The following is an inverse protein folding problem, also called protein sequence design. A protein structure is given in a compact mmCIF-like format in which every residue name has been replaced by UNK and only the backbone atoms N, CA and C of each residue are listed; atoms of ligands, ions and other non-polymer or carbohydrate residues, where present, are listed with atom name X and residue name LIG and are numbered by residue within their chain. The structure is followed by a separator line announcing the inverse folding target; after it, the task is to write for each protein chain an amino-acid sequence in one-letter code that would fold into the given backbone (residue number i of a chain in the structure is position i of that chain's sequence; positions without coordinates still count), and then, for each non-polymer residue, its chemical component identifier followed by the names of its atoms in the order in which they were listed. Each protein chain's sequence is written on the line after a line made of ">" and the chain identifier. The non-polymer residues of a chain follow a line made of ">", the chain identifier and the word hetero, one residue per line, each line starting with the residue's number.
data_IF_789825081312
#
_entry.id   IF_789825081312
#
_cell.length_a   1.000
_cell.length_b   1.000
_cell.length_c   1.000
_cell.angle_alpha   90.00
_cell.angle_beta   90.00
_cell.angle_gamma   90.00
#
_symmetry.space_group_name_H-M   'P 1'
#
loop_
_entity.id
_entity.type
_entity.pdbx_description
1 polymer ?
#
# COMPACT_ATOMS: atom_id res chain seq x y z
N UNK A 1 -39.90 -22.85 16.58
CA UNK A 1 -39.83 -23.62 15.11
C UNK A 1 -40.54 -25.03 14.55
N UNK A 2 -40.48 -25.93 16.14
CA UNK A 2 -41.25 -27.69 15.77
C UNK A 2 -39.90 -28.42 15.62
N UNK A 3 -40.60 -29.45 15.58
CA UNK A 3 -39.67 -30.58 14.83
C UNK A 3 -39.01 -30.66 13.51
N UNK A 4 -39.49 -29.37 12.48
CA UNK A 4 -38.47 -29.92 11.21
C UNK A 4 -37.29 -28.47 12.04
N UNK A 5 -36.96 -27.48 13.17
CA UNK A 5 -35.85 -27.45 13.35
C UNK A 5 -34.99 -28.07 13.51
N UNK A 6 -35.41 -29.49 13.98
CA UNK A 6 -33.75 -30.25 14.42
C UNK A 6 -33.27 -30.46 12.33
N UNK A 7 -34.18 -30.92 11.68
CA UNK A 7 -33.87 -31.14 10.26
C UNK A 7 -32.60 -30.25 10.01
N UNK A 8 -32.69 -29.23 10.16
CA UNK A 8 -31.56 -27.91 9.16
C UNK A 8 -30.31 -28.44 9.97
N UNK A 9 -29.74 -29.04 10.69
CA UNK A 9 -28.52 -29.79 10.65
C UNK A 9 -28.32 -31.08 9.80
N UNK A 10 -29.09 -31.22 9.52
CA UNK A 10 -29.00 -32.89 8.38
C UNK A 10 -27.96 -32.45 7.00
N UNK A 11 -27.01 -33.37 6.91
CA UNK A 11 -26.14 -33.41 5.65
C UNK A 11 -24.97 -32.31 6.24
N UNK A 12 -24.65 -31.54 7.44
CA UNK A 12 -23.98 -30.77 7.81
C UNK A 12 -23.28 -30.47 9.05
N UNK A 13 -22.31 -30.52 9.14
CA UNK A 13 -21.30 -30.21 10.63
C UNK A 13 -20.87 -28.60 10.52
N UNK A 14 -20.85 -28.54 11.83
CA UNK A 14 -20.15 -26.91 12.70
C UNK A 14 -18.87 -26.62 11.35
N UNK A 15 -18.30 -27.93 11.35
CA UNK A 15 -16.60 -27.64 10.88
C UNK A 15 -17.08 -26.85 9.70
N UNK A 16 -17.70 -27.55 8.63
CA UNK A 16 -17.94 -26.78 7.01
C UNK A 16 -18.52 -25.42 7.05
N UNK A 17 -19.69 -25.37 8.23
CA UNK A 17 -20.07 -23.96 8.57
C UNK A 17 -19.31 -23.33 9.16
N UNK A 18 -18.53 -22.99 9.80
CA UNK A 18 -17.10 -21.94 10.37
C UNK A 18 -16.35 -22.26 8.94
N UNK A 19 -15.92 -23.17 8.36
CA UNK A 19 -14.93 -22.69 6.82
C UNK A 19 -15.83 -21.57 6.27
N UNK A 20 -16.92 -21.95 5.91
CA UNK A 20 -17.93 -21.24 5.33
C UNK A 20 -17.73 -19.76 5.82
N UNK A 21 -18.52 -19.46 6.38
CA UNK A 21 -18.90 -18.28 7.38
C UNK A 21 -17.33 -17.43 7.66
N UNK A 22 -16.67 -18.29 7.81
CA UNK A 22 -15.21 -17.33 8.04
C UNK A 22 -14.69 -16.91 6.42
N UNK A 23 -14.52 -17.94 5.89
CA UNK A 23 -13.99 -17.80 4.00
C UNK A 23 -15.36 -16.25 3.81
N UNK A 24 -16.25 -16.20 3.79
CA UNK A 24 -17.32 -15.44 3.30
C UNK A 24 -17.46 -13.58 4.41
N UNK A 25 -16.86 -14.18 5.61
CA UNK A 25 -16.23 -12.75 6.56
C UNK A 25 -15.35 -12.46 5.88
N UNK A 26 -14.25 -13.26 5.51
CA UNK A 26 -13.01 -12.82 5.07
C UNK A 26 -12.61 -12.21 3.54
N UNK A 27 -13.94 -12.30 2.84
CA UNK A 27 -13.82 -11.91 1.19
C UNK A 27 -14.59 -10.53 1.76
N UNK A 28 -15.68 -10.46 2.25
CA UNK A 28 -16.03 -9.07 2.77
C UNK A 28 -15.08 -8.08 3.05
N UNK A 29 -14.15 -8.45 4.34
CA UNK A 29 -13.38 -7.79 4.57
C UNK A 29 -12.15 -7.20 3.68
N UNK A 30 -11.68 -8.03 2.57
CA UNK A 30 -10.59 -7.89 1.69
C UNK A 30 -11.53 -6.88 0.73
N UNK A 31 -12.47 -6.99 0.59
CA UNK A 31 -13.57 -6.03 -0.21
C UNK A 31 -13.48 -4.85 0.09
N UNK A 32 -13.89 -4.55 1.42
CA UNK A 32 -13.75 -3.22 2.32
C UNK A 32 -12.32 -2.90 2.13
N UNK A 33 -10.98 -3.39 2.25
CA UNK A 33 -9.47 -3.03 2.38
C UNK A 33 -9.41 -2.76 0.90
N UNK A 34 -9.85 -3.21 -0.42
CA UNK A 34 -9.67 -3.16 -2.00
C UNK A 34 -10.42 -1.28 -1.56
N UNK A 35 -10.93 -1.26 -1.42
CA UNK A 35 -12.18 0.22 -1.76
C UNK A 35 -10.92 1.18 -1.15
N UNK A 36 -10.47 0.75 -0.07
CA UNK A 36 -9.60 2.10 0.67
C UNK A 36 -8.25 2.35 0.16
N UNK A 37 -7.77 0.70 -0.49
CA UNK A 37 -6.88 0.52 -1.26
C UNK A 37 -6.99 1.48 -2.21
N UNK A 38 -7.88 1.81 -3.52
CA UNK A 38 -8.56 2.77 -4.42
C UNK A 38 -8.37 3.88 -3.79
N UNK A 39 -9.21 4.09 -2.58
CA UNK A 39 -9.03 5.60 -2.28
C UNK A 39 -8.04 6.43 -2.07
N UNK A 40 -6.82 5.58 -1.29
CA UNK A 40 -5.44 5.79 -1.37
C UNK A 40 -4.95 6.24 -2.56
N UNK A 41 -5.14 5.11 -3.61
CA UNK A 41 -4.38 5.30 -5.23
C UNK A 41 -4.80 6.52 -5.70
N UNK A 42 -5.82 6.87 -5.43
CA UNK A 42 -6.66 8.16 -6.03
C UNK A 42 -5.91 9.46 -5.27
N UNK A 43 -6.19 9.10 -3.83
CA UNK A 43 -5.46 10.70 -3.10
C UNK A 43 -4.00 11.05 -3.85
N UNK A 44 -3.13 9.58 -3.71
CA UNK A 44 -1.79 9.81 -4.33
C UNK A 44 -2.11 10.30 -6.03
N UNK A 45 -2.46 9.58 -6.94
CA UNK A 45 -2.78 10.67 -7.93
C UNK A 45 -2.94 11.95 -7.79
N UNK A 46 -4.15 12.32 -7.38
CA UNK A 46 -4.41 13.83 -7.05
C UNK A 46 -3.33 14.58 -6.59
N UNK A 47 -2.73 14.20 -5.47
CA UNK A 47 -1.28 14.73 -5.06
C UNK A 47 -0.21 14.84 -5.88
N UNK A 48 -0.40 13.65 -6.84
CA UNK A 48 1.02 14.45 -8.44
C UNK A 48 0.44 15.06 -9.24
N UNK A 49 -0.52 15.05 -9.46
CA UNK A 49 -1.48 16.17 -10.37
C UNK A 49 -0.87 17.33 -9.95
N UNK A 50 -1.11 17.56 -8.40
CA UNK A 50 -1.29 18.73 -7.62
C UNK A 50 -0.10 19.44 -7.59
N UNK A 51 1.60 18.61 -7.70
CA UNK A 51 2.64 18.47 -7.05
C UNK A 51 3.45 18.42 -8.51
N UNK A 52 3.19 18.15 -9.69
CA UNK A 52 4.06 17.89 -11.02
C UNK A 52 5.19 18.76 -10.73
N UNK A 53 4.61 20.21 -11.13
CA UNK A 53 5.99 21.39 -11.39
C UNK A 53 6.87 21.54 -10.00
N UNK A 54 6.66 20.81 -9.14
CA UNK A 54 7.12 21.36 -7.84
C UNK A 54 8.04 19.97 -7.58
N UNK A 55 9.59 21.11 -7.61
CA UNK A 55 10.77 20.49 -7.04
C UNK A 55 10.81 19.43 -5.98
N UNK A 56 11.13 18.32 -5.90
CA UNK A 56 11.55 17.62 -4.30
C UNK A 56 12.64 16.51 -3.96
N UNK A 57 13.19 16.88 -2.95
CA UNK A 57 14.45 15.78 -2.60
C UNK A 57 14.22 13.95 -3.06
N UNK A 58 14.88 13.54 -3.39
CA UNK A 58 14.87 11.99 -3.41
C UNK A 58 16.31 11.79 -2.60
N UNK A 59 15.90 10.77 -1.68
CA UNK A 59 16.94 10.13 -0.72
C UNK A 59 17.39 8.68 -0.68
N UNK A 60 18.93 8.42 -1.11
CA UNK A 60 19.62 7.32 -0.45
C UNK A 60 20.58 7.58 0.62
N UNK A 61 20.60 6.28 1.23
CA UNK A 61 21.33 6.23 2.47
C UNK A 61 21.32 7.44 3.21
N UNK A 62 19.63 8.12 3.70
CA UNK A 62 19.22 8.93 4.09
C UNK A 62 19.75 10.40 4.04
N UNK A 63 20.75 10.70 2.88
CA UNK A 63 21.03 12.14 2.43
C UNK A 63 20.48 12.05 1.34
N UNK A 64 20.03 13.79 1.03
CA UNK A 64 19.74 13.92 -0.26
C UNK A 64 20.82 13.49 -1.29
N UNK A 65 20.12 12.98 -2.62
CA UNK A 65 20.92 12.14 -3.68
C UNK A 65 20.36 13.11 -4.66
N UNK A 66 19.54 13.17 -5.28
CA UNK A 66 19.08 13.51 -6.54
C UNK A 66 17.55 15.31 -6.96
N UNK A 67 17.41 15.48 -7.50
CA UNK A 67 16.20 16.02 -7.41
C UNK A 67 15.13 15.87 -8.35
N UNK A 68 13.93 15.46 -8.26
CA UNK A 68 12.97 15.32 -9.61
C UNK A 68 11.62 15.96 -8.70
N UNK A 69 10.49 15.68 -9.65
CA UNK A 69 9.14 16.15 -9.26
C UNK A 69 8.60 15.50 -8.18
N UNK A 70 7.79 16.17 -6.97
CA UNK A 70 7.31 15.54 -6.16
C UNK A 70 6.20 14.52 -6.58
N UNK A 71 5.65 14.69 -7.83
CA UNK A 71 4.79 14.07 -8.20
C UNK A 71 5.38 12.47 -8.33
N UNK A 72 6.70 12.56 -8.82
CA UNK A 72 7.91 10.96 -8.60
C UNK A 72 7.74 10.12 -7.61
N UNK A 73 7.16 11.17 -6.50
CA UNK A 73 7.08 10.62 -4.89
C UNK A 73 5.60 9.79 -4.44
N UNK A 74 4.88 10.46 -4.94
CA UNK A 74 3.52 10.23 -5.00
C UNK A 74 2.89 8.99 -6.23
N UNK A 75 3.76 9.08 -7.24
CA UNK A 75 3.41 7.90 -7.96
C UNK A 75 3.99 6.70 -7.68
N UNK A 76 5.05 6.97 -6.87
CA UNK A 76 6.21 5.40 -6.26
C UNK A 76 5.13 4.95 -5.27
N UNK A 77 4.43 5.43 -4.47
CA UNK A 77 3.03 4.67 -3.86
C UNK A 77 2.08 4.72 -4.44
N UNK A 78 1.48 5.34 -5.30
CA UNK A 78 0.60 4.96 -6.55
C UNK A 78 0.90 3.13 -7.17
N UNK A 79 2.35 3.26 -7.72
CA UNK A 79 2.53 1.84 -8.34
C UNK A 79 2.55 0.99 -6.86
N UNK A 80 3.03 1.05 -5.87
CA UNK A 80 2.92 0.32 -4.83
C UNK A 80 1.68 -0.19 -4.59
N UNK A 81 0.65 0.86 -4.10
CA UNK A 81 -0.94 0.32 -4.25
C UNK A 81 -1.52 -0.26 -5.02
N UNK A 82 -0.76 0.07 -6.15
CA UNK A 82 -1.62 -0.59 -7.18
C UNK A 82 -1.28 -2.34 -6.87
N UNK A 83 0.31 -2.68 -7.20
CA UNK A 83 0.55 -4.05 -6.88
C UNK A 83 -0.27 -4.80 -5.56
N UNK A 84 -0.35 -4.21 -4.28
CA UNK A 84 -1.09 -4.42 -3.62
C UNK A 84 -2.56 -4.80 -3.90
N UNK A 85 -3.36 -3.87 -4.39
CA UNK A 85 -4.59 -3.76 -5.26
C UNK A 85 -4.69 -5.44 -6.08
N UNK A 86 -3.86 -5.18 -6.52
CA UNK A 86 -3.69 -6.73 -7.80
C UNK A 86 -3.53 -8.24 -6.63
N UNK A 87 -2.58 -8.07 -5.97
CA UNK A 87 -2.70 -9.13 -5.05
C UNK A 87 -4.27 -9.65 -4.32
N UNK A 88 -4.66 -8.45 -3.68
CA UNK A 88 -6.31 -8.52 -3.28
C UNK A 88 -6.95 -9.20 -4.07
N UNK A 89 -6.86 -8.69 -5.31
CA UNK A 89 -8.15 -8.97 -6.15
C UNK A 89 -7.78 -10.43 -6.07
N UNK A 90 -6.01 -10.61 -6.63
CA UNK A 90 -6.42 -12.66 -6.93
C UNK A 90 -6.63 -13.49 -5.62
N UNK A 91 -6.08 -12.76 -4.22
CA UNK A 91 -7.15 -13.68 -2.85
C UNK A 91 -8.09 -14.27 -2.83
N UNK A 92 -9.34 -12.92 -3.87
CA UNK A 92 -10.76 -13.63 -3.74
C UNK A 92 -10.43 -14.89 -3.95
N UNK A 93 -10.18 -15.73 -5.20
CA UNK A 93 -10.34 -16.71 -5.78
C UNK A 93 -9.66 -18.29 -4.89
N UNK A 94 -9.21 -17.27 -3.75
CA UNK A 94 -9.14 -19.04 -2.85
C UNK A 94 -10.10 -18.67 -1.89
N UNK A 95 -10.63 -17.40 -1.51
CA UNK A 95 -11.61 -17.19 -0.05
C UNK A 95 -12.91 -17.79 -1.17
N UNK A 96 -13.19 -17.50 -2.16
CA UNK A 96 -14.48 -17.96 -2.86
C UNK A 96 -14.80 -19.55 -3.45
N UNK A 97 -14.04 -20.64 -2.50
CA UNK A 97 -14.34 -21.85 -2.39
C UNK A 97 -15.12 -21.96 -1.48
N UNK A 98 -16.11 -23.25 -2.30
CA UNK A 98 -17.28 -23.93 -0.80
C UNK A 98 -16.68 -24.69 -0.21
N UNK A 99 -16.49 -24.73 1.04
CA UNK A 99 -16.07 -25.66 1.86
C UNK A 99 -17.92 -26.86 2.54
N UNK A 100 -19.26 -26.12 1.87
CA UNK A 100 -20.19 -26.83 2.42
C UNK A 100 -20.46 -28.13 1.73
N UNK A 101 -20.96 -28.83 2.26
CA UNK A 101 -21.15 -30.54 2.09
C UNK A 101 -19.83 -31.05 2.41
N UNK A 102 -18.81 -31.05 3.28
CA UNK A 102 -17.91 -31.38 3.67
C UNK A 102 -17.94 -32.23 5.33
N UNK A 103 -19.14 -31.94 5.60
CA UNK A 103 -19.65 -32.56 6.94
C UNK A 103 -18.36 -32.48 7.89
N UNK A 104 -18.42 -33.49 8.85
CA UNK A 104 -16.96 -32.70 9.80
C UNK A 104 -15.70 -32.81 9.15
N UNK A 105 -15.54 -34.04 8.20
CA UNK A 105 -13.94 -34.64 7.73
C UNK A 105 -14.38 -35.20 6.24
N UNK A 106 -15.38 -36.52 6.10
CA UNK A 106 -15.78 -37.36 5.08
C UNK A 106 -16.62 -37.06 3.96
N UNK A 107 -17.16 -36.21 3.87
CA UNK A 107 -19.03 -35.66 3.68
C UNK A 107 -19.93 -36.08 4.24
N UNK A 108 -21.04 -36.30 4.02
CA UNK A 108 -21.98 -36.65 4.54
C UNK A 108 -22.90 -37.41 3.52
N UNK A 109 -24.03 -38.50 3.83
CA UNK A 109 -24.28 -39.82 3.17
C UNK A 109 -25.60 -39.31 2.22
N UNK A 110 -26.06 -37.72 3.16
CA UNK A 110 -27.19 -36.99 2.35
C UNK A 110 -26.73 -36.28 1.29
N UNK A 111 -26.99 -36.31 0.09
CA UNK A 111 -26.61 -35.50 -0.96
C UNK A 111 -27.60 -33.95 -1.06
N UNK A 112 -26.36 -33.28 -0.98
CA UNK A 112 -26.96 -31.90 -1.00
C UNK A 112 -26.76 -31.14 -2.47
N UNK A 113 -27.53 -29.79 -2.72
CA UNK A 113 -27.26 -29.49 -4.14
C UNK A 113 -26.31 -28.24 -3.65
N UNK A 114 -25.23 -28.61 -4.05
CA UNK A 114 -24.06 -28.00 -3.80
C UNK A 114 -23.39 -26.68 -4.73
N UNK A 115 -24.64 -27.13 -5.86
CA UNK A 115 -24.03 -25.95 -7.26
C UNK A 115 -25.22 -24.90 -6.62
N UNK A 116 -25.96 -25.06 -6.31
CA UNK A 116 -27.32 -24.24 -6.06
C UNK A 116 -26.68 -23.54 -4.96
N UNK A 117 -26.54 -24.12 -3.54
CA UNK A 117 -25.53 -23.22 -2.58
C UNK A 117 -24.66 -22.47 -3.00
N UNK A 118 -23.51 -22.86 -3.65
CA UNK A 118 -22.38 -22.02 -4.21
C UNK A 118 -22.93 -21.25 -4.82
N UNK A 119 -23.66 -20.77 -5.96
CA UNK A 119 -24.66 -20.21 -6.45
C UNK A 119 -25.24 -19.17 -5.49
N UNK A 120 -25.87 -19.56 -4.93
CA UNK A 120 -26.76 -18.34 -4.04
C UNK A 120 -25.40 -17.74 -3.08
N UNK A 121 -24.47 -18.26 -2.38
CA UNK A 121 -23.88 -18.19 -1.82
C UNK A 121 -22.55 -17.28 -2.67
N UNK A 122 -22.80 -17.07 -3.89
CA UNK A 122 -21.59 -16.68 -4.57
C UNK A 122 -19.87 -17.23 -4.64
N UNK A 123 -20.32 -18.43 -4.52
CA UNK A 123 -19.18 -19.54 -3.83
C UNK A 123 -18.95 -20.17 -5.53
N UNK A 124 -17.59 -20.56 -5.64
CA UNK A 124 -17.15 -21.34 -6.77
C UNK A 124 -17.92 -22.90 -6.73
N UNK A 125 -18.07 -23.41 -7.71
CA UNK A 125 -18.54 -24.80 -7.44
C UNK A 125 -17.65 -25.87 -7.43
N UNK A 126 -16.21 -25.42 -7.57
CA UNK A 126 -15.17 -26.43 -7.33
C UNK A 126 -15.42 -27.47 -6.19
N UNK A 127 -15.08 -28.42 -6.45
CA UNK A 127 -15.52 -29.37 -5.37
C UNK A 127 -13.83 -29.64 -4.61
N UNK A 128 -13.93 -29.18 -3.19
CA UNK A 128 -13.41 -29.44 -2.28
C UNK A 128 -12.98 -30.86 -1.64
N UNK A 129 -11.83 -31.57 -1.43
CA UNK A 129 -11.86 -32.95 -0.88
C UNK A 129 -11.59 -32.36 0.94
N UNK A 130 -13.31 -33.26 1.24
CA UNK A 130 -14.03 -32.65 2.30
C UNK A 130 -12.85 -32.35 3.47
N UNK A 131 -12.24 -33.30 3.76
CA UNK A 131 -10.90 -32.80 5.24
C UNK A 131 -9.89 -32.03 4.34
N UNK A 132 -9.48 -31.57 3.55
CA UNK A 132 -9.33 -30.31 3.01
C UNK A 132 -10.11 -28.55 3.54
N UNK A 133 -11.05 -28.64 3.29
CA UNK A 133 -11.91 -27.97 2.97
C UNK A 133 -12.43 -27.81 4.64
N UNK A 134 -12.75 -28.87 5.38
CA UNK A 134 -12.91 -28.30 7.00
C UNK A 134 -11.79 -27.97 7.47
N UNK A 135 -10.23 -28.43 7.38
CA UNK A 135 -8.95 -27.96 7.97
C UNK A 135 -7.71 -27.36 7.73
N UNK A 136 -8.03 -27.25 6.37
CA UNK A 136 -7.24 -26.05 5.92
C UNK A 136 -7.59 -24.43 6.32
N UNK A 137 -6.50 -23.78 6.79
CA UNK A 137 -6.82 -22.31 7.12
C UNK A 137 -5.89 -21.18 6.66
N UNK A 138 -5.00 -21.89 4.78
CA UNK A 138 -4.00 -21.45 4.48
C UNK A 138 -4.97 -20.18 3.97
N UNK A 139 -5.75 -20.55 3.13
CA UNK A 139 -6.42 -19.00 3.07
C UNK A 139 -6.42 -17.40 3.85
N UNK A 140 -6.74 -18.26 5.00
CA UNK A 140 -6.67 -16.95 6.07
C UNK A 140 -5.20 -16.29 6.15
N UNK A 141 -3.80 -17.31 5.97
CA UNK A 141 -3.03 -17.14 6.28
C UNK A 141 -2.60 -16.41 5.19
N UNK A 142 -2.71 -16.73 3.85
CA UNK A 142 -2.71 -15.51 2.88
C UNK A 142 -2.95 -14.54 2.64
N UNK A 143 -4.38 -14.44 2.90
CA UNK A 143 -4.68 -13.14 3.29
C UNK A 143 -3.74 -12.20 3.74
N UNK A 144 -3.66 -12.69 5.33
CA UNK A 144 -2.98 -11.81 6.07
C UNK A 144 -1.14 -11.59 6.06
N UNK A 145 -1.05 -12.26 4.56
CA UNK A 145 0.55 -12.37 4.50
C UNK A 145 -0.04 -10.83 3.22
N UNK A 146 -0.36 -11.09 2.68
CA UNK A 146 -0.84 -9.93 1.56
C UNK A 146 -1.08 -8.81 2.45
N UNK A 147 -1.96 -8.49 3.25
CA UNK A 147 -2.02 -7.34 3.88
C UNK A 147 -0.82 -7.06 4.99
N UNK A 148 0.02 -7.84 5.34
CA UNK A 148 1.42 -7.60 6.09
C UNK A 148 2.16 -7.20 4.99
N UNK A 149 2.52 -7.38 3.79
CA UNK A 149 3.09 -6.66 3.14
C UNK A 149 2.68 -5.00 2.61
N UNK A 150 1.61 -4.87 2.40
CA UNK A 150 0.48 -3.70 2.38
C UNK A 150 1.42 -2.71 4.01
N UNK A 151 1.11 -3.23 4.69
CA UNK A 151 1.47 -2.53 5.87
C UNK A 151 2.90 -2.52 6.32
N UNK A 152 4.03 -3.09 5.73
CA UNK A 152 5.58 -3.03 5.59
C UNK A 152 5.68 -1.54 4.41
N UNK A 153 5.04 -1.84 3.33
CA UNK A 153 5.35 -0.46 2.35
C UNK A 153 4.65 0.93 3.56
N UNK A 154 3.50 0.74 3.97
CA UNK A 154 3.00 1.67 4.90
C UNK A 154 4.11 2.37 5.65
N UNK A 155 4.52 0.82 6.49
CA UNK A 155 5.98 1.30 7.51
C UNK A 155 7.05 2.19 6.83
N UNK A 156 7.15 2.14 5.18
CA UNK A 156 8.28 2.57 5.07
C UNK A 156 8.03 4.06 4.75
N UNK A 157 6.76 4.04 4.14
CA UNK A 157 6.04 5.84 3.96
C UNK A 157 6.01 6.51 5.08
N UNK A 158 5.76 6.28 6.43
CA UNK A 158 6.08 6.58 7.71
C UNK A 158 7.20 7.52 7.79
N UNK A 159 8.14 6.03 7.92
CA UNK A 159 9.59 6.70 7.85
C UNK A 159 10.21 7.40 6.93
N UNK A 160 10.01 7.37 5.99
CA UNK A 160 9.96 8.77 4.88
C UNK A 160 9.26 9.66 4.91
N UNK A 161 8.22 9.80 5.23
CA UNK A 161 7.34 11.26 5.85
C UNK A 161 8.06 12.04 7.05
N UNK A 162 8.01 11.23 7.97
CA UNK A 162 8.94 11.44 9.26
C UNK A 162 10.28 12.21 8.88
N UNK A 163 10.99 11.32 7.91
CA UNK A 163 12.42 12.21 7.48
C UNK A 163 11.96 13.30 6.57
N UNK A 164 11.21 13.45 6.02
CA UNK A 164 11.26 14.71 4.76
C UNK A 164 10.45 16.09 6.01
N UNK A 165 9.35 15.06 7.10
CA UNK A 165 9.22 16.69 7.91
C UNK A 165 10.13 17.59 9.19
N UNK A 166 11.12 16.10 9.11
CA UNK A 166 12.58 16.83 10.06
C UNK A 166 13.11 17.63 9.06
N UNK A 167 13.30 16.94 8.08
CA UNK A 167 14.69 17.80 6.87
C UNK A 167 13.81 19.01 6.41
N UNK A 168 12.89 18.81 5.85
CA UNK A 168 12.41 20.42 5.46
C UNK A 168 11.75 21.26 6.40
N UNK A 169 11.19 20.72 7.78
CA UNK A 169 10.76 21.91 8.71
C UNK A 169 9.32 22.22 8.33
N UNK A 170 9.04 23.47 7.71
CA UNK A 170 7.55 24.05 7.65
C UNK A 170 6.98 23.57 6.16
N UNK A 171 8.25 23.01 5.53
CA UNK A 171 8.25 22.87 4.00
C UNK A 171 7.29 21.73 3.68
N UNK A 172 6.71 20.78 4.83
CA UNK A 172 6.01 19.49 4.54
C UNK A 172 4.92 20.23 6.03
N UNK A 173 3.44 20.16 5.73
CA UNK A 173 2.76 20.79 6.75
C UNK A 173 1.53 19.43 6.02
N UNK A 174 0.99 19.22 7.57
CA UNK A 174 -0.39 18.14 7.60
C UNK A 174 -1.93 18.99 8.61
N UNK A 175 -2.76 18.19 8.93
CA UNK A 175 -3.51 18.73 9.29
C UNK A 175 -3.74 18.35 10.87
N UNK A 176 -3.89 19.76 11.20
CA UNK A 176 -3.61 19.24 13.43
C UNK A 176 -3.97 17.90 14.01
N UNK A 177 -5.03 17.57 13.34
CA UNK A 177 -5.10 16.25 13.91
C UNK A 177 -4.25 14.92 13.74
N UNK A 178 -3.03 15.50 12.55
CA UNK A 178 -1.71 14.45 12.64
C UNK A 178 -1.27 14.94 14.15
N UNK A 179 -0.74 16.09 14.24
CA UNK A 179 -0.05 16.30 15.47
C UNK A 179 -0.33 16.35 16.69
N UNK A 180 0.38 15.87 17.46
CA UNK A 180 0.56 16.71 19.00
C UNK A 180 1.46 17.13 19.44
N UNK A 181 1.20 18.11 20.31
CA UNK A 181 2.41 19.21 20.99
C UNK A 181 2.89 18.30 22.11
N UNK A 182 3.89 18.62 22.33
CA UNK A 182 4.42 18.56 24.09
C UNK A 182 3.68 19.16 25.24
N UNK A 183 3.47 18.86 26.08
CA UNK A 183 2.89 19.59 27.48
C UNK A 183 3.96 20.76 27.97
N UNK A 184 5.43 20.67 27.61
CA UNK A 184 6.26 21.27 28.20
C UNK A 184 7.39 22.01 27.09
N UNK A 185 7.15 21.65 25.75
CA UNK A 185 8.01 22.30 24.52
C UNK A 185 6.99 22.78 24.05
N UNK A 186 6.34 23.76 23.70
CA UNK A 186 5.21 24.37 22.50
C UNK A 186 5.33 24.16 21.54
N UNK A 187 7.09 24.57 21.15
CA UNK A 187 7.21 24.65 19.75
C UNK A 187 7.52 23.03 19.24
N UNK A 188 7.34 21.67 19.47
CA UNK A 188 7.53 20.85 19.85
C UNK A 188 6.00 19.83 18.76
N UNK A 189 6.04 19.80 17.63
CA UNK A 189 5.11 19.06 16.65
C UNK A 189 5.64 17.33 16.69
N UNK A 190 4.76 16.70 16.97
CA UNK A 190 4.79 15.24 16.94
C UNK A 190 4.03 14.63 16.06
N UNK A 191 4.46 13.80 15.12
CA UNK A 191 3.32 13.04 14.40
C UNK A 191 2.42 12.13 14.72
N UNK A 192 1.88 12.08 15.69
CA UNK A 192 1.06 10.60 16.34
C UNK A 192 1.16 10.01 15.67
N UNK A 193 0.47 10.23 14.58
CA UNK A 193 -0.67 9.53 13.96
C UNK A 193 0.15 8.49 12.88
N UNK A 194 1.36 8.85 12.65
CA UNK A 194 2.46 8.34 11.76
C UNK A 194 2.93 7.64 12.98
N UNK A 195 3.21 7.86 14.29
CA UNK A 195 4.04 6.89 14.91
C UNK A 195 2.79 5.69 15.47
N UNK A 196 1.40 5.79 15.61
CA UNK A 196 0.47 4.60 15.61
C UNK A 196 0.58 3.65 14.28
N UNK A 197 0.87 4.47 13.05
CA UNK A 197 0.81 3.66 12.20
C UNK A 197 1.45 2.87 11.72
N UNK A 198 3.05 2.83 11.90
CA UNK A 198 4.34 2.48 12.56
C UNK A 198 4.22 1.51 13.32
N UNK A 199 3.44 1.61 14.57
CA UNK A 199 3.69 1.00 15.83
C UNK A 199 2.74 -0.62 14.94
N UNK A 200 1.36 -0.47 14.74
CA UNK A 200 0.59 -0.91 13.94
C UNK A 200 0.99 -1.90 12.98
N UNK A 201 1.90 -1.57 11.98
CA UNK A 201 2.69 -2.40 11.36
C UNK A 201 3.44 -3.39 11.81
N UNK A 202 3.94 -3.24 13.02
CA UNK A 202 4.84 -4.24 13.62
C UNK A 202 3.85 -5.31 14.67
N UNK A 203 3.09 -4.84 14.89
CA UNK A 203 1.53 -5.65 15.57
C UNK A 203 1.06 -6.73 14.24
N UNK A 204 1.46 -5.87 13.07
CA UNK A 204 0.24 -7.15 11.80
C UNK A 204 1.77 -7.81 11.44
N UNK A 205 2.36 -7.78 11.44
CA UNK A 205 3.41 -8.84 11.41
C UNK A 205 3.92 -9.97 12.20
N UNK A 206 3.61 -9.05 13.70
CA UNK A 206 3.52 -10.15 14.29
C UNK A 206 2.81 -11.02 14.98
N UNK A 207 1.38 -10.85 14.10
CA UNK A 207 -0.02 -11.52 13.94
C UNK A 207 0.37 -12.60 13.05
N UNK A 208 1.14 -12.16 11.63
CA UNK A 208 1.25 -13.13 10.76
C UNK A 208 2.20 -14.54 11.51
N UNK A 209 3.29 -13.71 11.48
CA UNK A 209 4.04 -14.89 12.70
C UNK A 209 3.40 -16.07 13.70
N UNK A 210 2.67 -15.74 14.41
CA UNK A 210 1.78 -15.77 15.35
C UNK A 210 0.74 -16.74 14.65
N UNK A 211 0.27 -16.76 13.82
CA UNK A 211 -0.91 -17.77 12.52
C UNK A 211 -0.28 -18.55 11.94
N UNK A 212 1.28 -18.78 11.80
CA UNK A 212 1.96 -19.60 10.97
C UNK A 212 2.25 -20.80 12.25
N UNK A 213 2.76 -19.87 12.93
CA UNK A 213 3.13 -20.48 14.28
C UNK A 213 2.46 -21.73 15.12
N UNK A 214 0.94 -21.14 14.82
CA UNK A 214 -0.16 -21.73 15.55
C UNK A 214 -0.51 -23.08 14.54
N UNK A 215 -0.57 -22.42 13.32
CA UNK A 215 -1.52 -23.25 11.88
C UNK A 215 -0.46 -24.61 11.90
N UNK A 216 1.28 -24.71 11.67
CA UNK A 216 2.42 -25.43 11.29
C UNK A 216 2.21 -26.54 12.83
N UNK A 217 1.67 -26.27 13.85
CA UNK A 217 1.90 -27.34 15.13
C UNK A 217 0.60 -28.10 15.00
N UNK A 218 -0.95 -27.96 14.30
CA UNK A 218 -2.16 -28.49 14.05
C UNK A 218 -2.06 -29.50 13.35
N UNK A 219 -2.67 -30.59 13.66
CA UNK A 219 -2.57 -32.00 12.96
C UNK A 219 -3.77 -31.51 11.65
N UNK A 220 -4.25 -32.53 10.61
CA UNK A 220 -5.08 -32.32 10.04
C UNK A 220 -6.45 -32.61 10.27
N UNK A 221 -7.64 -32.08 9.57
CA UNK A 221 -8.85 -31.37 10.07
C UNK A 221 -9.18 -30.78 11.18
N UNK A 222 -10.25 -30.13 12.13
CA UNK A 222 -10.79 -29.31 12.24
C UNK A 222 -10.02 -29.37 14.32
N UNK A 223 -9.74 -28.18 14.61
CA UNK A 223 -8.65 -28.34 15.94
C UNK A 223 -9.26 -26.68 16.43
N UNK A 224 -9.39 -26.63 17.98
CA UNK A 224 -10.02 -25.56 18.48
C UNK A 224 -8.57 -24.11 18.08
N UNK A 225 -7.63 -24.63 18.21
CA UNK A 225 -6.71 -23.55 18.15
C UNK A 225 -6.89 -22.46 16.66
N UNK A 226 -7.56 -23.17 15.44
CA UNK A 226 -8.37 -21.84 14.71
C UNK A 226 -9.16 -21.34 15.29
N UNK A 227 -10.13 -20.92 16.12
CA UNK A 227 -10.36 -20.05 16.88
C UNK A 227 -9.78 -18.80 17.51
N UNK A 228 -8.09 -19.32 18.05
CA UNK A 228 -7.21 -17.99 18.27
C UNK A 228 -6.75 -17.86 16.96
N UNK A 229 -6.43 -18.15 16.00
CA UNK A 229 -6.03 -17.75 14.86
C UNK A 229 -7.30 -16.76 14.43
N UNK A 230 -8.15 -17.14 14.22
CA UNK A 230 -9.39 -16.28 13.70
C UNK A 230 -9.01 -15.15 14.40
N UNK A 231 -9.02 -14.31 15.74
CA UNK A 231 -9.05 -13.63 16.78
C UNK A 231 -8.09 -12.92 16.15
N UNK A 232 -7.13 -13.20 16.33
CA UNK A 232 -5.60 -12.37 15.70
C UNK A 232 -5.78 -11.98 14.38
N UNK A 233 -6.47 -13.24 13.78
CA UNK A 233 -6.71 -12.02 12.09
C UNK A 233 -7.71 -11.19 11.96
N UNK A 234 -8.91 -11.24 12.85
CA UNK A 234 -9.83 -9.97 12.63
C UNK A 234 -9.44 -8.79 12.93
N UNK A 235 -8.41 -8.96 14.58
CA UNK A 235 -7.95 -8.27 15.15
C UNK A 235 -6.77 -7.21 14.17
N UNK A 236 -5.90 -8.13 13.38
CA UNK A 236 -5.12 -7.17 12.82
C UNK A 236 -5.64 -6.55 11.58
N UNK A 237 -7.13 -7.63 11.17
CA UNK A 237 -8.08 -6.84 9.80
C UNK A 237 -8.05 -5.36 10.33
N UNK A 238 -8.85 -5.04 11.75
CA UNK A 238 -9.03 -3.63 12.20
C UNK A 238 -7.77 -3.05 12.36
N UNK A 239 -6.69 -3.74 13.10
CA UNK A 239 -5.82 -2.49 12.86
C UNK A 239 -5.24 -1.81 11.24
N UNK A 240 -5.26 -2.65 10.52
CA UNK A 240 -5.41 -2.61 9.21
C UNK A 240 -6.29 -1.56 8.42
N UNK A 241 -7.28 -1.62 8.41
CA UNK A 241 -8.39 -0.61 8.42
C UNK A 241 -8.59 0.65 8.91
N UNK A 242 -8.03 0.63 10.20
CA UNK A 242 -7.67 2.40 10.85
C UNK A 242 -6.44 2.76 10.49
N UNK A 243 -5.36 2.07 9.58
CA UNK A 243 -4.26 2.13 9.47
C UNK A 243 -4.37 3.03 8.41
N UNK A 244 -5.36 2.10 7.00
CA UNK A 244 -5.09 2.33 5.74
C UNK A 244 -5.96 4.53 6.05
N UNK A 245 -7.32 4.23 6.62
CA UNK A 245 -7.57 5.48 6.61
C UNK A 245 -6.93 6.66 7.36
N UNK A 246 -6.10 6.57 8.43
CA UNK A 246 -4.86 7.60 8.80
C UNK A 246 -4.00 7.82 7.79
N UNK A 247 -3.53 6.70 7.21
CA UNK A 247 -2.89 7.07 5.77
C UNK A 247 -3.03 8.10 4.57
N UNK A 248 -4.93 7.66 4.34
CA UNK A 248 -5.00 8.12 3.44
C UNK A 248 -5.29 9.82 3.38
N UNK A 249 -5.96 9.47 4.85
CA UNK A 249 -6.05 10.96 5.26
C UNK A 249 -4.70 12.01 5.81
N UNK A 250 -3.84 11.29 6.32
CA UNK A 250 -2.82 12.20 6.08
C UNK A 250 -2.11 12.96 4.86
N UNK A 251 -1.99 11.80 3.53
CA UNK A 251 -1.62 12.19 1.92
C UNK A 251 -2.91 13.03 1.79
N UNK A 252 -4.15 12.92 1.94
CA UNK A 252 -4.92 14.16 1.52
C UNK A 252 -4.42 15.31 1.81
N UNK A 253 -4.33 16.10 3.22
CA UNK A 253 -4.42 16.84 4.23
C UNK A 253 -2.85 17.59 4.14
N UNK A 254 -1.69 16.71 3.14
CA UNK A 254 -0.82 17.03 2.88
C UNK A 254 -0.18 18.61 2.34
N UNK A 255 0.18 19.38 2.64
CA UNK A 255 1.16 20.40 1.80
C UNK A 255 2.04 20.31 1.42
N UNK A 256 2.51 20.44 0.26
CA UNK A 256 4.09 21.11 0.10
C UNK A 256 4.34 22.52 -0.21
N UNK A 257 5.33 22.83 0.88
CA UNK A 257 5.45 24.44 0.68
C UNK A 257 6.50 24.67 -0.63
N UNK A 258 6.87 25.06 -1.35
CA UNK A 258 7.52 24.91 -2.85
C UNK A 258 9.07 26.00 -2.22
N UNK A 259 8.63 26.78 -1.74
CA UNK A 259 9.63 27.80 -1.69
C UNK A 259 10.99 27.48 -0.41
N UNK A 260 10.03 26.77 0.55
CA UNK A 260 11.11 26.37 2.02
C UNK A 260 11.76 24.93 1.44
N UNK A 261 11.48 24.10 0.14
CA UNK A 261 12.13 23.21 -0.06
C UNK A 261 13.12 23.58 -1.15
N UNK A 262 12.71 24.55 -2.16
CA UNK A 262 13.79 25.36 -2.71
C UNK A 262 14.91 25.68 -1.79
N UNK A 263 14.50 26.91 -0.92
CA UNK A 263 15.72 27.31 -0.03
C UNK A 263 16.37 26.01 0.82
N UNK A 264 15.63 24.55 1.05
CA UNK A 264 16.19 23.54 2.25
C UNK A 264 16.92 22.90 0.72
N UNK A 265 16.53 22.72 -0.80
CA UNK A 265 18.05 22.27 -1.65
C UNK A 265 19.21 23.63 -1.82
N UNK A 266 19.17 24.59 -1.30
CA UNK A 266 20.26 25.57 -2.34
C UNK A 266 21.23 25.40 -2.07
N UNK A 267 21.64 24.92 -0.54
CA UNK A 267 23.08 24.26 -0.28
C UNK A 267 23.39 22.55 -0.58
N UNK A 268 22.51 22.04 -1.17
CA UNK A 268 22.40 20.63 -1.38
C UNK A 268 22.64 20.28 -3.26
N UNK A 269 24.08 20.22 -3.58
CA UNK A 269 23.82 19.76 -4.75
C UNK A 269 23.55 18.57 -5.36
N UNK A 270 22.33 18.16 -4.88
CA UNK A 270 21.14 17.06 -5.71
C UNK A 270 20.94 17.18 -7.46
N UNK A 271 21.09 18.02 -8.32
CA UNK A 271 22.04 18.04 -9.42
C UNK A 271 22.99 17.67 -10.16
N UNK A 272 24.23 17.66 -9.25
CA UNK A 272 25.47 17.23 -9.45
C UNK A 272 26.31 15.97 -10.35
N UNK A 273 25.04 14.86 -9.85
CA UNK A 273 24.81 13.51 -11.22
C UNK A 273 24.64 13.92 -12.76
N UNK A 274 23.92 15.20 -12.68
CA UNK A 274 22.66 15.33 -14.13
C UNK A 274 23.56 15.97 -14.03
N UNK A 275 24.60 16.96 -13.78
CA UNK A 275 25.40 18.21 -14.59
C UNK A 275 26.19 17.36 -15.15
N UNK A 276 26.77 16.14 -14.24
CA UNK A 276 28.35 15.34 -14.83
C UNK A 276 27.77 14.96 -16.11
N UNK A 277 26.23 14.65 -16.28
CA UNK A 277 25.97 13.49 -17.88
C UNK A 277 25.86 14.68 -18.75
N UNK A 278 24.88 15.43 -18.32
CA UNK A 278 24.49 16.72 -19.47
C UNK A 278 26.01 17.34 -19.71
N UNK A 279 26.87 17.40 -19.29
CA UNK A 279 28.21 17.98 -19.54
C UNK A 279 28.74 17.03 -20.54
N UNK A 280 28.43 15.57 -20.09
CA UNK A 280 29.50 14.83 -20.75
C UNK A 280 28.84 14.64 -22.14
N UNK A 281 27.21 15.00 -22.05
CA UNK A 281 26.40 14.78 -23.74
C UNK A 281 27.40 15.90 -24.45
N UNK A 282 27.55 17.05 -24.06
CA UNK A 282 27.21 18.32 -24.71
C UNK A 282 28.82 18.55 -25.05
N UNK A 283 29.73 18.12 -24.15
CA UNK A 283 31.61 18.29 -24.43
C UNK A 283 32.36 16.87 -25.02
N UNK A 284 31.26 15.56 -24.81
CA UNK A 284 31.89 14.07 -25.63
C UNK A 284 32.98 14.49 -24.61
N UNK A 285 33.31 14.82 -23.15
CA UNK A 285 34.08 14.72 -22.19
C UNK A 285 33.66 13.27 -21.43
N UNK A 286 34.64 12.48 -21.13
CA UNK A 286 34.47 10.97 -20.21
C UNK A 286 33.93 11.98 -18.97
N UNK A 287 33.24 10.86 -18.66
CA UNK A 287 32.04 11.17 -17.28
C UNK A 287 32.81 11.23 -15.93
N UNK A 288 34.41 10.18 -15.66
CA UNK A 288 35.16 10.52 -14.53
C UNK A 288 36.17 11.71 -14.64
N UNK A 289 36.41 12.20 -15.33
CA UNK A 289 36.83 12.93 -15.57
C UNK A 289 36.29 14.26 -15.19
N UNK A 290 34.96 14.32 -15.56
CA UNK A 290 34.12 15.61 -15.30
C UNK A 290 33.73 15.05 -13.55
N UNK A 291 33.82 14.29 -13.16
CA UNK A 291 33.23 13.84 -11.90
C UNK A 291 34.45 14.30 -11.02
N UNK A 292 35.51 14.24 -11.25
CA UNK A 292 36.87 14.30 -10.73
C UNK A 292 37.37 15.77 -10.20
N UNK A 293 36.61 16.48 -11.55
CA UNK A 293 36.81 18.32 -11.56
C UNK A 293 35.52 18.92 -10.60
N UNK A 294 34.41 18.18 -10.75
CA UNK A 294 33.34 18.59 -10.09
C UNK A 294 33.49 18.61 -8.51
N UNK A 295 33.79 16.90 -8.30
CA UNK A 295 34.12 16.79 -7.15
C UNK A 295 35.18 18.26 -6.61
N UNK A 296 36.37 18.49 -6.73
CA UNK A 296 37.22 19.60 -6.08
C UNK A 296 35.97 21.19 -5.99
N UNK A 297 35.21 21.05 -6.95
CA UNK A 297 34.54 22.41 -7.19
C UNK A 297 33.45 22.62 -5.95
N UNK A 298 32.64 21.02 -6.12
CA UNK A 298 31.83 20.85 -4.68
C UNK A 298 32.14 21.05 -3.76
N UNK A 299 33.75 20.42 -3.02
CA UNK A 299 34.57 20.43 -2.12
C UNK A 299 34.30 22.25 -1.28
N UNK A 300 34.77 23.03 -1.90
CA UNK A 300 35.01 24.47 -1.67
C UNK A 300 33.51 25.28 -2.01
N UNK A 301 32.47 24.84 -2.98
CA UNK A 301 30.80 25.29 -3.29
C UNK A 301 30.10 24.83 -1.50
N UNK A 302 30.83 23.24 -0.68
CA UNK A 302 30.07 22.99 0.08
C UNK A 302 30.69 24.12 1.65
N UNK A 303 31.58 24.83 1.31
CA UNK A 303 32.36 25.01 2.54
C UNK A 303 31.51 27.07 2.45
N UNK A 304 31.42 27.58 1.34
CA UNK A 304 30.47 28.84 0.75
C UNK A 304 31.30 29.38 0.06
N UNK A 305 32.31 28.70 -0.81
CA UNK A 305 33.17 29.20 -1.96
C UNK A 305 31.74 29.06 -3.55
N UNK A 306 31.54 30.02 -3.55
CA UNK A 306 30.50 30.07 -5.07
C UNK A 306 30.94 30.43 -6.30
N UNK A 307 32.07 31.15 -6.04
CA UNK A 307 32.85 31.41 -7.28
C UNK A 307 33.26 30.15 -7.90
N UNK A 308 34.31 29.41 -7.72
CA UNK A 308 34.27 27.78 -7.76
C UNK A 308 33.48 27.45 -8.74
N UNK A 309 31.82 27.68 -8.55
CA UNK A 309 30.98 26.81 -9.50
C UNK A 309 30.78 27.75 -10.52
N UNK A 310 30.69 28.74 -10.22
CA UNK A 310 30.30 29.81 -11.08
C UNK A 310 31.23 29.97 -12.49
N UNK A 311 32.87 29.11 -11.87
CA UNK A 311 33.74 29.46 -12.79
C UNK A 311 33.80 28.14 -13.79
N UNK A 312 33.21 27.05 -12.81
CA UNK A 312 33.07 25.76 -13.69
C UNK A 312 31.86 25.30 -14.53
N UNK A 313 30.72 26.23 -14.43
CA UNK A 313 30.11 26.11 -14.93
C UNK A 313 29.78 27.32 -16.18
N UNK A 314 30.51 28.62 -16.30
CA UNK A 314 31.02 29.30 -17.44
C UNK A 314 31.92 28.55 -18.14
N UNK A 315 33.15 27.59 -18.08
CA UNK A 315 33.95 27.02 -18.89
C UNK A 315 32.90 26.48 -19.71
N UNK A 316 31.74 25.50 -19.40
CA UNK A 316 30.74 24.93 -20.12
C UNK A 316 29.73 25.72 -21.09
N UNK A 317 29.24 26.95 -20.63
CA UNK A 317 28.31 28.08 -21.28
C UNK A 317 27.08 27.61 -20.34
N UNK A 318 27.31 26.90 -18.89
CA UNK A 318 25.79 26.81 -18.62
C UNK A 318 25.73 27.76 -17.43
N UNK A 319 24.18 28.47 -17.22
CA UNK A 319 23.74 28.87 -16.07
C UNK A 319 23.29 28.20 -15.20
N UNK A 320 23.42 29.19 -13.95
CA UNK A 320 22.89 28.56 -12.89
C UNK A 320 21.31 27.80 -12.40
N UNK A 321 20.87 29.03 -13.28
CA UNK A 321 19.27 28.86 -13.14
C UNK A 321 18.90 27.66 -14.16
N UNK A 322 19.40 27.16 -15.45
CA UNK A 322 19.77 25.86 -15.93
C UNK A 322 20.38 24.83 -14.92
N UNK A 323 21.17 24.42 -14.58
CA UNK A 323 21.50 23.62 -13.54
C UNK A 323 20.63 23.20 -12.36
N UNK A 324 19.44 24.19 -11.86
CA UNK A 324 18.53 23.97 -11.22
C UNK A 324 17.39 23.03 -11.45
N UNK A 325 17.13 23.52 -12.75
CA UNK A 325 16.39 22.55 -13.72
C UNK A 325 16.81 21.41 -14.69
N UNK A 326 17.95 20.87 -14.65
CA UNK A 326 18.25 19.80 -14.93
C UNK A 326 17.38 18.71 -14.94
N UNK A 327 16.44 18.44 -14.09
CA UNK A 327 15.81 17.20 -13.29
C UNK A 327 14.94 17.14 -14.20
N UNK A 328 14.35 17.83 -15.17
CA UNK A 328 13.16 18.56 -16.11
C UNK A 328 13.46 18.08 -17.02
N UNK A 329 14.72 17.62 -17.46
CA UNK A 329 15.12 17.46 -18.92
C UNK A 329 15.24 15.60 -18.86
N UNK A 330 15.08 15.02 -17.94
CA UNK A 330 15.32 13.29 -17.70
C UNK A 330 14.00 13.04 -18.69
N UNK A 331 14.16 11.85 -19.14
CA UNK A 331 13.17 11.08 -19.90
C UNK A 331 12.02 10.61 -18.74
N UNK A 332 12.21 10.60 -17.55
CA UNK A 332 10.80 10.45 -16.74
C UNK A 332 9.90 11.50 -16.54
N UNK A 333 10.36 12.72 -16.53
CA UNK A 333 10.11 14.24 -16.29
C UNK A 333 9.52 14.72 -17.93
N UNK A 334 9.67 14.45 -18.58
CA UNK A 334 9.16 14.15 -20.11
C UNK A 334 7.83 13.49 -20.26
N UNK A 335 7.93 12.06 -19.49
CA UNK A 335 6.35 11.80 -19.66
C UNK A 335 6.02 11.69 -18.88
N UNK A 336 6.05 12.45 -17.50
CA UNK A 336 5.04 12.38 -16.34
C UNK A 336 3.67 12.36 -16.13
N UNK A 337 3.40 13.75 -17.48
CA UNK A 337 1.72 13.35 -17.69
C UNK A 337 1.20 12.27 -18.10
N UNK A 338 2.05 11.39 -19.07
CA UNK A 338 1.75 9.58 -19.62
C UNK A 338 1.84 8.58 -18.27
N UNK A 339 2.67 8.98 -17.26
CA UNK A 339 2.52 8.29 -16.47
C UNK A 339 1.38 8.15 -15.28
N UNK A 340 1.15 10.22 -15.21
CA UNK A 340 -0.12 10.36 -14.21
C UNK A 340 -1.49 10.01 -15.25
N UNK A 341 -1.41 9.94 -16.16
CA UNK A 341 -2.50 9.52 -17.09
C UNK A 341 -2.62 8.12 -17.05
N UNK A 342 -1.60 7.10 -17.31
CA UNK A 342 -1.60 5.35 -17.20
C UNK A 342 -1.81 5.14 -15.51
N UNK A 343 -1.98 5.94 -14.63
CA UNK A 343 -1.91 5.37 -13.21
C UNK A 343 -3.54 5.76 -12.91
N UNK A 344 -4.37 6.98 -13.54
CA UNK A 344 -5.44 6.66 -13.59
C UNK A 344 -6.80 5.99 -14.62
N UNK A 345 -6.18 5.90 -15.76
CA UNK A 345 -6.68 5.02 -16.47
C UNK A 345 -6.74 3.73 -15.57
N UNK A 346 -5.76 2.86 -14.75
CA UNK A 346 -6.04 1.75 -14.24
C UNK A 346 -6.31 1.42 -12.94
N UNK A 347 -6.67 2.76 -12.71
CA UNK A 347 -7.57 3.19 -10.93
C UNK A 347 -8.95 3.11 -11.95
N UNK A 348 -9.28 3.76 -12.81
CA UNK A 348 -10.50 4.03 -13.21
C UNK A 348 -11.12 2.33 -14.23
N UNK A 349 -10.26 1.94 -14.40
CA UNK A 349 -10.26 0.36 -14.79
C UNK A 349 -10.51 -1.00 -13.41
N UNK A 350 -9.64 -0.39 -12.20
CA UNK A 350 -10.07 -1.76 -11.52
C UNK A 350 -11.54 -0.99 -10.28
N UNK A 351 -11.83 0.41 -10.27
CA UNK A 351 -12.80 0.68 -10.16
C UNK A 351 -14.31 -0.23 -10.37
N UNK A 352 -14.14 -0.12 -12.00
CA UNK A 352 -15.18 -0.94 -12.53
C UNK A 352 -14.83 -2.42 -12.23
N UNK A 353 -13.94 -3.07 -12.64
CA UNK A 353 -13.80 -4.24 -11.59
C UNK A 353 -14.03 -4.74 -10.71
N UNK A 354 -13.98 -3.89 -9.51
CA UNK A 354 -14.43 -3.73 -8.05
C UNK A 354 -16.26 -3.76 -8.06
N UNK A 355 -16.61 -2.99 -8.87
CA UNK A 355 -17.55 -2.60 -9.28
C UNK A 355 -18.77 -3.96 -9.33
N UNK A 356 -18.35 -4.23 -10.51
CA UNK A 356 -18.79 -5.42 -11.11
C UNK A 356 -18.90 -6.45 -9.95
N UNK A 357 -17.80 -6.94 -9.08
CA UNK A 357 -18.08 -7.72 -8.01
C UNK A 357 -18.77 -7.77 -7.23
N UNK A 358 -19.03 -6.45 -6.80
CA UNK A 358 -20.02 -6.00 -5.68
C UNK A 358 -21.30 -6.17 -6.33
N UNK A 359 -21.70 -5.52 -7.38
CA UNK A 359 -23.03 -6.36 -7.78
C UNK A 359 -23.44 -7.30 -8.00
N UNK A 360 -22.34 -8.33 -8.57
CA UNK A 360 -22.19 -9.83 -8.45
C UNK A 360 -22.85 -10.27 -7.14
N UNK A 361 -22.28 -10.03 -5.89
CA UNK A 361 -22.40 -10.66 -4.35
C UNK A 361 -23.59 -9.83 -4.09
N UNK A 362 -23.88 -8.56 -4.29
CA UNK A 362 -25.36 -8.14 -4.33
C UNK A 362 -26.26 -8.80 -5.04
N UNK A 363 -26.31 -9.20 -6.01
CA UNK A 363 -27.41 -9.94 -6.57
C UNK A 363 -27.63 -11.61 -5.98
N UNK A 364 -26.38 -11.95 -5.60
CA UNK A 364 -26.48 -12.89 -4.29
C UNK A 364 -27.58 -13.44 -3.34
N UNK A 365 -27.07 -12.50 -2.53
CA UNK A 365 -27.71 -11.87 -1.48
C UNK A 365 -29.59 -11.53 -1.76
N UNK A 366 -29.49 -10.90 -2.73
CA UNK A 366 -30.85 -10.62 -3.13
C UNK A 366 -31.39 -11.71 -3.59
N UNK A 367 -31.37 -13.06 -3.96
CA UNK A 367 -31.97 -14.50 -4.66
C UNK A 367 -31.60 -14.41 -3.16
N UNK A 368 -30.71 -15.28 -2.53
CA UNK A 368 -30.90 -15.54 -1.01
C UNK A 368 -32.50 -15.37 -0.02
N UNK A 369 -32.41 -13.75 -0.12
CA UNK A 369 -33.47 -13.47 0.03
C UNK A 369 -34.76 -13.38 -0.08
N UNK A 370 -35.04 -13.80 -1.59
CA UNK A 370 -36.08 -14.26 -2.36
C UNK A 370 -36.49 -15.43 -1.98
N UNK A 371 -35.53 -16.54 -2.76
CA UNK A 371 -35.74 -17.51 -2.01
C UNK A 371 -36.61 -17.85 -0.74
N UNK A 372 -36.24 -17.45 0.22
CA UNK A 372 -36.24 -17.98 1.87
C UNK A 372 -37.53 -16.79 2.45
N UNK A 373 -38.25 -15.88 1.92
CA UNK A 373 -39.21 -15.45 2.16
C UNK A 373 -40.66 -15.65 1.67
#
# INVERSE_FOLDING_TARGET
>A
VGPDGGRIAIGRSRNDHIAAVLRLALRDKVLDIIHKVLEIRKVLIDKAVEYKDKVFPFYTHAQVAQCGSAAQYFLTYEQIFTDIYAMLVHSLDYLNKNPLGSGAATGSIVQLNLDEISKELCLSAEILPPYYATGSRLFLIYVLFILSMAMLEIGRFVEDMMLLVNALKHGVEVAKHHISTSSIMPHKRNLVTLEIARAKTSKVLGALSALMSIYKSVPYGYNLDFQEMNYIAFESIKDIEETLEIIKDFIATLELKEEVVKEYLKDKPCWSSDLIEYIATISGKPIRELYAELAKVLQKYLVGDISSLKEFLTRYSIGEEEVQSLYKIKPFEKSLDQAINHALNRLQENLKEVKRVNEGLKRCNEMLIRNYR
#
